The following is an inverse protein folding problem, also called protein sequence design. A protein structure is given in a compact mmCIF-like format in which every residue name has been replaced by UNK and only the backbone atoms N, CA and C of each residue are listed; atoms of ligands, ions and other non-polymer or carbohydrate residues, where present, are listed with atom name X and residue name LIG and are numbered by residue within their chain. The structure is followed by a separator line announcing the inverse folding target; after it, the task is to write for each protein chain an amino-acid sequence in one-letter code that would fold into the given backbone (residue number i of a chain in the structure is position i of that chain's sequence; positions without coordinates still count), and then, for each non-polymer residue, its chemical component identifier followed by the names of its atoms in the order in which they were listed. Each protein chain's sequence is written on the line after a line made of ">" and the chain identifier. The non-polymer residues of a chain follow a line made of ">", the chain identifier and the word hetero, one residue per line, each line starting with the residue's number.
data_IF_957042770482
#
_entry.id   IF_957042770482
#
_cell.length_a   1.000
_cell.length_b   1.000
_cell.length_c   1.000
_cell.angle_alpha   90.00
_cell.angle_beta   90.00
_cell.angle_gamma   90.00
#
_symmetry.space_group_name_H-M   'P 1'
#
loop_
_entity.id
_entity.type
_entity.pdbx_description
1 polymer ?
#
# COMPACT_ATOMS: atom_id res chain seq x y z
N UNK A 1 17.63 32.77 -3.37
CA UNK A 1 16.50 31.36 -3.72
C UNK A 1 17.49 29.83 -3.72
N UNK A 2 17.56 29.24 -2.68
CA UNK A 2 18.35 27.76 -2.72
C UNK A 2 17.05 26.34 -3.12
N UNK A 3 17.38 26.36 -4.19
CA UNK A 3 16.49 24.90 -5.02
C UNK A 3 17.51 23.88 -4.53
N UNK A 4 17.01 23.07 -3.50
CA UNK A 4 17.70 21.77 -3.03
C UNK A 4 16.30 20.94 -2.63
N UNK A 5 15.91 20.95 -3.68
CA UNK A 5 15.10 19.12 -3.94
C UNK A 5 15.53 17.93 -4.64
N UNK A 6 16.25 17.19 -4.66
CA UNK A 6 16.42 15.70 -4.66
C UNK A 6 16.76 15.17 -3.89
N UNK A 7 15.62 14.67 -3.45
CA UNK A 7 15.61 13.08 -2.92
C UNK A 7 15.08 12.14 -3.59
N UNK A 8 15.55 11.74 -4.68
CA UNK A 8 15.03 10.29 -5.17
C UNK A 8 15.41 8.84 -4.69
N UNK A 9 16.55 8.81 -3.72
CA UNK A 9 16.99 7.62 -3.29
C UNK A 9 16.06 7.75 -1.71
N UNK A 10 15.93 8.65 -1.22
CA UNK A 10 15.01 8.20 0.06
C UNK A 10 13.55 7.52 -0.40
N UNK A 11 13.13 8.68 -1.35
CA UNK A 11 11.93 8.15 -1.88
C UNK A 11 11.56 7.06 -2.42
N UNK A 12 12.69 6.36 -3.15
CA UNK A 12 12.91 4.79 -3.78
C UNK A 12 13.28 3.97 -2.54
N UNK A 13 13.70 4.21 -2.07
CA UNK A 13 13.75 2.90 -0.37
C UNK A 13 12.58 3.36 0.12
N UNK A 14 11.99 4.37 0.42
CA UNK A 14 10.63 4.26 1.34
C UNK A 14 9.80 3.58 0.22
N UNK A 15 9.65 3.83 -1.17
CA UNK A 15 8.60 2.82 -1.92
C UNK A 15 9.19 1.37 -1.84
N UNK A 16 10.31 0.87 -2.50
CA UNK A 16 11.04 -0.36 -2.18
C UNK A 16 10.79 -1.30 -0.93
N UNK A 17 10.64 -0.23 0.31
CA UNK A 17 10.23 -0.77 1.83
C UNK A 17 8.61 -1.16 1.72
N UNK A 18 8.13 -0.24 1.29
CA UNK A 18 6.45 -0.39 0.99
C UNK A 18 5.89 -1.64 0.46
N UNK A 19 6.91 -1.89 -0.95
CA UNK A 19 6.44 -3.16 -2.07
C UNK A 19 7.19 -4.05 -0.69
N UNK A 20 7.75 -4.32 -0.28
CA UNK A 20 8.64 -5.51 0.50
C UNK A 20 7.11 -5.61 1.49
N UNK A 21 6.48 -4.90 2.46
CA UNK A 21 5.83 -4.98 3.34
C UNK A 21 4.27 -5.40 2.58
N UNK A 22 3.65 -4.97 1.45
CA UNK A 22 2.46 -5.32 0.88
C UNK A 22 2.93 -6.80 0.07
N UNK A 23 4.28 -7.19 -0.34
CA UNK A 23 4.43 -8.23 -0.34
C UNK A 23 4.42 -9.75 0.44
N UNK A 24 4.83 -9.22 1.59
CA UNK A 24 4.91 -10.37 2.64
C UNK A 24 3.24 -10.39 3.43
N UNK A 25 3.06 -8.85 3.40
CA UNK A 25 1.70 -8.56 4.42
C UNK A 25 0.42 -8.83 3.36
N UNK A 26 -0.26 -8.46 2.28
CA UNK A 26 -1.29 -8.50 1.59
C UNK A 26 -1.23 -9.43 0.38
N UNK A 27 0.00 -9.88 -0.29
CA UNK A 27 -0.47 -10.71 -1.40
C UNK A 27 -0.64 -11.51 -1.68
N UNK A 28 -1.43 -12.38 -0.30
CA UNK A 28 -1.94 -13.75 -0.11
C UNK A 28 -3.17 -13.41 -0.68
N UNK A 29 -3.85 -12.24 -0.50
CA UNK A 29 -5.10 -12.61 -1.16
C UNK A 29 -5.11 -11.25 -1.97
N UNK A 30 -4.14 -10.20 -2.10
CA UNK A 30 -4.23 -9.07 -2.93
C UNK A 30 -3.42 -8.96 -4.28
N UNK A 31 -3.58 -8.85 -5.08
CA UNK A 31 -2.67 -8.31 -6.88
C UNK A 31 -2.09 -6.85 -6.08
N UNK A 32 -0.72 -7.02 -5.37
CA UNK A 32 0.15 -5.91 -5.11
C UNK A 32 1.01 -5.51 -6.10
N UNK A 33 0.96 -5.85 -6.94
CA UNK A 33 1.76 -5.67 -8.54
C UNK A 33 1.14 -5.01 -9.69
N UNK A 34 1.98 -4.55 -10.40
CA UNK A 34 1.43 -3.81 -11.91
C UNK A 34 0.52 -4.68 -12.67
N UNK A 35 0.63 -5.80 -12.38
CA UNK A 35 0.02 -6.57 -13.51
C UNK A 35 -0.57 -8.20 -13.08
N UNK A 36 -0.49 -8.20 -11.75
CA UNK A 36 -0.85 -9.33 -11.29
C UNK A 36 -2.20 -9.66 -10.92
N UNK A 37 -2.84 -10.72 -10.34
CA UNK A 37 -4.38 -10.92 -10.04
C UNK A 37 -4.36 -11.28 -9.03
N UNK A 38 -5.37 -10.73 -8.04
CA UNK A 38 -5.74 -11.40 -6.66
C UNK A 38 -6.22 -12.56 -6.31
N UNK A 39 -5.69 -13.18 -5.77
CA UNK A 39 -6.01 -14.70 -5.27
C UNK A 39 -7.15 -14.73 -4.52
N UNK A 40 -7.49 -14.08 -4.06
CA UNK A 40 -9.38 -13.57 -3.19
C UNK A 40 -9.99 -12.94 -3.91
N UNK A 41 -11.22 -13.46 -4.12
CA UNK A 41 -12.38 -12.63 -4.78
C UNK A 41 -12.80 -11.53 -4.36
N UNK A 42 -12.98 -11.57 -3.31
CA UNK A 42 -13.30 -10.14 -2.42
C UNK A 42 -11.72 -9.20 -1.98
N UNK A 43 -10.73 -9.39 -2.71
CA UNK A 43 -9.63 -8.65 -2.72
C UNK A 43 -9.10 -7.94 -3.94
N UNK A 44 -9.67 -6.59 -3.56
CA UNK A 44 -9.31 -5.92 -5.28
C UNK A 44 -7.72 -5.69 -5.21
N UNK A 45 -7.40 -5.72 -6.53
CA UNK A 45 -6.23 -4.98 -7.02
C UNK A 45 -5.89 -3.86 -6.27
N UNK A 46 -4.51 -3.73 -5.78
CA UNK A 46 -3.95 -2.33 -5.21
C UNK A 46 -3.68 -0.86 -6.40
N UNK A 47 -3.83 -1.20 -7.31
CA UNK A 47 -3.65 -0.26 -8.69
C UNK A 47 -5.52 0.50 -8.72
N UNK A 48 -6.22 -0.41 -8.12
CA UNK A 48 -7.63 0.35 -8.22
C UNK A 48 -8.75 0.84 -7.44
N UNK A 49 -7.79 0.77 -6.28
CA UNK A 49 -7.91 1.61 -4.55
C UNK A 49 -8.70 2.89 -5.05
N UNK A 50 -7.90 3.60 -5.49
CA UNK A 50 -8.60 4.97 -5.78
C UNK A 50 -9.73 5.77 -6.67
N UNK A 51 -10.06 4.37 -7.44
CA UNK A 51 -11.30 4.16 -8.08
C UNK A 51 -12.64 4.33 -6.59
N UNK A 52 -12.62 3.84 -5.31
CA UNK A 52 -13.14 3.92 -4.43
C UNK A 52 -13.09 5.09 -3.43
N UNK A 53 -11.62 5.10 -2.89
CA UNK A 53 -11.63 6.16 -2.30
C UNK A 53 -10.36 6.75 -2.29
N UNK A 54 -9.98 7.74 -1.67
CA UNK A 54 -8.38 8.37 -1.82
C UNK A 54 -7.31 6.87 -0.84
N UNK A 55 -6.15 7.28 -1.19
CA UNK A 55 -5.50 6.15 -0.69
C UNK A 55 -5.20 6.42 0.22
N UNK A 56 -4.68 7.54 0.89
CA UNK A 56 -4.74 8.13 2.15
C UNK A 56 -5.51 7.89 3.06
N UNK A 57 -6.63 7.33 2.77
CA UNK A 57 -7.74 6.50 3.79
C UNK A 57 -7.35 5.52 4.12
N UNK A 58 -6.68 4.61 3.58
CA UNK A 58 -5.95 3.37 4.40
C UNK A 58 -5.26 3.97 5.47
N UNK A 59 -4.80 4.72 5.63
CA UNK A 59 -3.75 5.10 7.25
C UNK A 59 -4.22 4.91 8.34
N UNK A 60 -5.66 5.10 8.52
CA UNK A 60 -6.70 4.80 9.60
C UNK A 60 -6.69 3.18 9.87
N UNK A 61 -7.09 2.47 8.39
CA UNK A 61 -6.80 1.02 8.66
C UNK A 61 -5.62 -0.22 9.17
N UNK A 62 -4.62 0.75 8.86
CA UNK A 62 -3.61 0.36 8.45
C UNK A 62 -2.80 0.50 10.29
N UNK A 63 -2.64 1.69 10.54
CA UNK A 63 -2.86 2.18 12.11
C UNK A 63 -3.68 1.12 12.77
N UNK A 64 -5.33 1.05 13.23
CA UNK A 64 -5.39 0.11 13.71
C UNK A 64 -5.71 -1.48 14.03
N UNK A 65 -5.20 -1.70 12.79
CA UNK A 65 -5.36 -2.69 12.39
C UNK A 65 -6.35 -3.75 10.90
N UNK A 66 -5.48 -4.30 10.59
CA UNK A 66 -5.50 -4.13 8.75
C UNK A 66 -6.80 -5.20 8.55
N UNK A 67 -8.33 -5.09 9.23
CA UNK A 67 -9.11 -6.04 9.39
C UNK A 67 -10.08 -5.80 9.04
N UNK A 68 -10.04 -4.17 8.17
CA UNK A 68 -11.60 -3.80 7.84
C UNK A 68 -12.39 -3.90 6.57
N UNK A 69 -12.39 -5.67 5.90
CA UNK A 69 -12.49 -5.73 4.44
C UNK A 69 -13.49 -7.00 4.45
N UNK A 70 -13.26 -7.94 5.47
CA UNK A 70 -13.59 -9.05 5.68
C UNK A 70 -12.80 -10.26 6.56
N UNK A 71 -13.04 -11.23 7.05
CA UNK A 71 -12.94 -11.84 8.31
C UNK A 71 -11.44 -13.01 7.53
N UNK A 72 -11.52 -13.09 6.08
CA UNK A 72 -10.15 -13.66 6.02
C UNK A 72 -9.04 -12.78 5.74
N UNK A 73 -9.09 -11.19 6.57
CA UNK A 73 -8.06 -10.38 6.04
C UNK A 73 -6.88 -10.48 7.12
N UNK A 74 -5.76 -10.76 7.08
CA UNK A 74 -5.12 -11.24 8.46
C UNK A 74 -4.93 -9.62 9.10
N UNK A 75 -4.74 -10.10 10.21
CA UNK A 75 -4.91 -8.68 11.55
C UNK A 75 -3.61 -8.48 11.80
N UNK A 76 -2.73 -7.48 11.61
CA UNK A 76 -1.53 -6.80 12.23
C UNK A 76 -1.42 -5.63 12.34
N UNK A 77 -0.82 -4.60 12.54
CA UNK A 77 -0.35 -3.60 12.86
C UNK A 77 0.52 -2.76 12.26
N UNK A 78 0.80 -1.84 11.61
CA UNK A 78 1.94 -1.54 10.52
C UNK A 78 2.37 -0.56 11.48
N UNK A 79 3.86 -0.19 11.78
CA UNK A 79 4.73 1.14 12.29
C UNK A 79 3.82 2.19 11.90
N UNK A 80 3.95 3.74 11.81
CA UNK A 80 3.90 4.83 11.85
C UNK A 80 4.73 4.74 10.31
N UNK A 81 5.76 4.59 10.10
CA UNK A 81 6.92 4.42 9.19
C UNK A 81 6.74 3.62 8.41
N UNK A 82 6.02 2.48 8.42
CA UNK A 82 5.54 1.44 7.73
C UNK A 82 4.41 1.82 6.93
N UNK A 83 3.36 2.32 7.39
CA UNK A 83 2.00 2.86 7.06
C UNK A 83 2.38 3.70 5.64
N UNK A 84 3.47 4.96 6.32
CA UNK A 84 3.98 5.88 4.96
C UNK A 84 4.60 4.96 4.06
N UNK A 85 5.44 4.07 3.85
CA UNK A 85 6.30 3.54 2.93
C UNK A 85 5.25 2.56 2.28
N UNK A 86 4.06 2.14 2.63
CA UNK A 86 2.71 0.86 1.99
C UNK A 86 2.25 1.95 0.94
N UNK A 87 1.40 3.24 1.79
CA UNK A 87 0.76 3.90 0.91
C UNK A 87 1.59 5.08 -0.06
N UNK A 88 2.81 4.69 0.18
CA UNK A 88 3.91 5.56 -0.72
C UNK A 88 3.32 4.76 -2.18
N UNK A 89 3.93 3.40 -2.40
CA UNK A 89 4.04 2.33 -2.64
C UNK A 89 2.93 1.99 -3.41
N UNK A 90 1.79 1.67 -2.69
CA UNK A 90 0.33 1.69 -3.29
C UNK A 90 -0.48 2.96 -4.24
N UNK A 91 0.56 4.22 -3.25
CA UNK A 91 0.20 5.11 -4.91
C UNK A 91 0.84 5.15 -6.30
N UNK A 92 1.87 4.55 -6.21
CA UNK A 92 2.82 4.31 -7.35
C UNK A 92 2.04 3.07 -8.17
N UNK A 93 0.75 2.69 -7.85
CA UNK A 93 0.47 1.60 -8.69
C UNK A 93 -0.88 2.27 -9.15
N UNK A 94 -1.49 3.04 -9.08
CA UNK A 94 -2.81 4.08 -9.17
C UNK A 94 -3.01 3.55 -10.48
N UNK A 95 -4.34 3.19 -11.15
CA UNK A 95 -4.79 3.40 -12.31
C UNK A 95 -5.76 4.19 -12.21
N UNK A 96 -6.00 5.31 -13.70
CA UNK A 96 -7.27 6.44 -13.98
C UNK A 96 -8.19 5.22 -13.92
#
# INVERSE_FOLDING_TARGET
>A
MLLGCVQPALADSVTEHGKALVEVNCARCHAVGKTDRSNHPDAPPFRTLSKRYPISDLEEALAEGISTGHPDMPEWTASPDQIEAIITYISTLQQP
#
